data_IF_547675832618
#
_entry.id   IF_547675832618
#
_cell.length_a   1.000
_cell.length_b   1.000
_cell.length_c   1.000
_cell.angle_alpha   90.00
_cell.angle_beta   90.00
_cell.angle_gamma   90.00
#
_symmetry.space_group_name_H-M   'P 1'
#
loop_
_entity.id
_entity.type
_entity.pdbx_description
1 polymer ?
#
# COMPACT_ATOMS: atom_id res chain seq x y z
N UNK A 1 -9.94 -10.88 -8.49
CA UNK A 1 -10.15 -10.31 -7.12
C UNK A 1 -10.15 -11.35 -6.36
N UNK A 2 -9.09 -11.26 -5.00
CA UNK A 2 -8.81 -12.18 -4.15
C UNK A 2 -10.00 -12.25 -3.39
N UNK A 3 -10.50 -13.89 -3.16
CA UNK A 3 -11.19 -14.26 -2.82
C UNK A 3 -11.49 -14.14 -0.70
N UNK A 4 -12.75 -12.95 -0.89
CA UNK A 4 -12.72 -12.18 -0.01
C UNK A 4 -14.54 -12.70 0.67
N UNK A 5 -15.01 -14.33 0.70
CA UNK A 5 -15.95 -14.82 0.98
C UNK A 5 -16.82 -14.49 1.72
N UNK A 6 -16.23 -13.90 3.05
CA UNK A 6 -17.17 -14.23 4.09
C UNK A 6 -18.30 -13.09 3.85
N UNK A 7 -19.15 -13.23 4.84
CA UNK A 7 -20.42 -12.58 4.72
C UNK A 7 -19.94 -11.66 6.05
N UNK A 8 -19.87 -10.10 5.89
CA UNK A 8 -19.98 -9.27 7.37
C UNK A 8 -21.19 -8.94 7.25
N UNK A 9 -20.65 -8.17 8.74
CA UNK A 9 -21.73 -7.62 9.67
C UNK A 9 -21.37 -5.89 9.49
N UNK A 10 -22.30 -5.20 9.91
CA UNK A 10 -22.18 -3.76 10.10
C UNK A 10 -20.15 -3.06 10.44
N UNK A 11 -20.22 -3.15 10.27
CA UNK A 11 -18.64 -2.54 10.98
C UNK A 11 -17.21 -3.41 11.04
N UNK A 12 -17.82 -4.74 10.47
CA UNK A 12 -16.90 -5.78 9.95
C UNK A 12 -16.04 -5.46 8.78
N UNK A 13 -14.66 -6.50 8.52
CA UNK A 13 -13.69 -5.70 7.93
C UNK A 13 -13.18 -7.39 7.82
N UNK A 14 -12.80 -7.94 6.59
CA UNK A 14 -11.89 -8.49 6.07
C UNK A 14 -10.54 -7.92 5.12
N UNK A 15 -9.20 -8.70 4.76
CA UNK A 15 -8.85 -8.38 3.84
C UNK A 15 -7.34 -9.17 3.69
N UNK A 16 -7.36 -9.38 2.52
CA UNK A 16 -5.89 -10.24 2.04
C UNK A 16 -4.77 -9.12 1.32
N UNK A 17 -3.67 -9.55 2.22
CA UNK A 17 -2.23 -8.59 1.69
C UNK A 17 -1.25 -9.46 0.90
N UNK A 18 -0.36 -8.69 -0.09
CA UNK A 18 0.59 -9.50 -0.63
C UNK A 18 1.46 -8.21 -0.31
N UNK A 19 3.12 -8.71 -0.64
CA UNK A 19 4.48 -7.56 -0.24
C UNK A 19 3.85 -6.15 -0.85
N UNK A 20 3.37 -5.86 -1.92
CA UNK A 20 2.81 -5.04 -2.31
C UNK A 20 1.38 -4.67 -2.51
N UNK A 21 0.39 -5.36 -2.41
CA UNK A 21 -0.61 -5.20 -2.25
C UNK A 21 -1.94 -5.50 -0.84
N UNK A 22 -2.77 -4.67 -1.02
CA UNK A 22 -3.59 -4.77 -0.05
C UNK A 22 -5.34 -4.65 -0.69
N UNK A 23 -5.93 -6.18 -0.22
CA UNK A 23 -7.27 -6.34 -0.89
C UNK A 23 -8.31 -5.84 0.33
N UNK A 24 -8.83 -5.18 0.53
CA UNK A 24 -9.60 -4.95 1.50
C UNK A 24 -11.37 -5.00 1.50
N UNK A 25 -12.71 -6.02 2.59
CA UNK A 25 -13.27 -6.08 2.05
C UNK A 25 -14.44 -5.18 3.11
N UNK A 26 -15.01 -4.43 3.31
CA UNK A 26 -15.82 -4.05 4.57
C UNK A 26 -16.98 -3.94 3.93
N UNK A 27 -17.86 -3.87 5.50
CA UNK A 27 -19.33 -3.59 5.58
C UNK A 27 -19.65 -2.46 6.36
N UNK A 28 -20.19 -1.27 5.57
CA UNK A 28 -21.09 -0.11 6.33
C UNK A 28 -22.57 -0.24 5.96
N UNK A 29 -23.19 0.57 5.32
CA UNK A 29 -24.29 0.77 4.39
C UNK A 29 -24.67 -0.06 3.94
N UNK A 30 -23.58 -0.90 2.82
CA UNK A 30 -23.03 -1.56 2.10
C UNK A 30 -22.22 -2.61 1.96
N UNK A 31 -21.52 -3.51 1.08
CA UNK A 31 -20.25 -3.84 0.83
C UNK A 31 -19.23 -3.20 0.39
N UNK A 32 -18.38 -2.73 0.49
CA UNK A 32 -17.32 -2.02 0.04
C UNK A 32 -16.05 -2.60 -0.16
N UNK A 33 -15.32 -2.98 -1.44
CA UNK A 33 -13.73 -3.51 -1.71
C UNK A 33 -13.26 -2.27 -2.09
N UNK A 34 -11.64 -2.49 -1.58
CA UNK A 34 -10.69 -1.29 -2.25
C UNK A 34 -9.76 -2.34 -2.24
N UNK A 35 -8.83 -1.89 -3.73
CA UNK A 35 -7.09 -2.65 -3.94
C UNK A 35 -6.27 -1.44 -3.44
N UNK A 36 -5.59 -1.28 -2.93
CA UNK A 36 -4.49 -0.62 -2.16
C UNK A 36 -3.02 -1.13 -2.80
N UNK A 37 -1.75 -0.38 -3.23
CA UNK A 37 -0.44 -0.62 -2.77
C UNK A 37 -0.15 -0.55 -1.36
N UNK A 38 0.95 -1.32 -1.21
CA UNK A 38 1.73 -1.13 0.47
C UNK A 38 3.22 -0.83 -0.25
N UNK A 39 3.89 -0.04 0.27
CA UNK A 39 4.71 0.51 -0.01
C UNK A 39 5.51 0.39 1.24
N UNK A 40 7.11 0.08 1.19
CA UNK A 40 7.73 -0.12 2.30
C UNK A 40 8.36 1.18 2.40
N UNK A 41 8.77 1.68 4.05
CA UNK A 41 9.64 2.61 3.71
C UNK A 41 11.51 2.49 3.51
N UNK A 42 11.49 1.85 2.25
CA UNK A 42 12.88 1.51 2.13
C UNK A 42 13.08 2.80 1.28
N UNK A 43 14.43 3.13 1.55
CA UNK A 43 15.35 4.10 0.75
C UNK A 43 15.86 3.00 -0.69
N UNK A 44 15.99 3.68 -1.56
CA UNK A 44 16.55 3.04 -2.63
C UNK A 44 17.33 4.12 -3.29
N UNK A 45 18.85 3.88 -3.65
CA UNK A 45 19.76 4.57 -4.64
C UNK A 45 18.94 4.89 -6.00
N UNK A 46 18.80 6.34 -6.32
CA UNK A 46 17.95 6.56 -7.68
C UNK A 46 18.96 6.43 -8.93
N UNK A 47 20.11 6.02 -8.67
CA UNK A 47 21.27 6.34 -9.91
C UNK A 47 21.76 7.72 -10.14
N UNK A 48 21.17 8.44 -9.59
CA UNK A 48 21.35 10.28 -10.16
C UNK A 48 22.20 10.69 -9.23
N UNK A 49 23.21 11.03 -9.37
CA UNK A 49 24.38 11.88 -9.03
C UNK A 49 23.83 13.59 -8.87
N UNK A 50 23.92 13.75 -7.77
CA UNK A 50 23.81 15.43 -7.34
C UNK A 50 25.05 16.46 -8.28
N UNK A 51 24.65 17.48 -8.76
CA UNK A 51 25.03 17.94 -9.43
C UNK A 51 26.55 18.56 -8.99
N UNK A 52 25.80 19.43 -7.43
CA UNK A 52 27.23 20.29 -6.52
C UNK A 52 27.91 19.32 -5.68
N UNK A 53 26.80 18.19 -5.16
CA UNK A 53 28.38 17.52 -4.04
C UNK A 53 28.69 16.26 -4.60
N UNK A 54 28.10 16.04 -6.22
CA UNK A 54 28.79 14.82 -6.65
C UNK A 54 28.37 13.56 -6.11
N UNK A 55 27.40 13.07 -4.67
CA UNK A 55 26.95 12.10 -4.09
C UNK A 55 25.27 11.53 -4.72
N UNK A 56 25.53 10.47 -4.48
CA UNK A 56 24.16 9.47 -5.18
C UNK A 56 23.04 10.14 -4.35
N UNK A 57 21.92 10.61 -5.45
CA UNK A 57 20.79 11.17 -4.63
C UNK A 57 20.15 9.68 -3.99
N UNK A 58 19.61 9.97 -2.68
CA UNK A 58 19.03 8.30 -2.33
C UNK A 58 17.68 9.22 -2.51
N UNK A 59 16.81 8.50 -2.33
CA UNK A 59 14.87 9.00 -2.21
C UNK A 59 14.22 7.84 -1.57
N UNK A 60 13.62 8.37 0.09
CA UNK A 60 12.54 7.79 0.77
C UNK A 60 11.23 7.06 -0.26
N UNK A 61 11.03 6.05 -0.94
CA UNK A 61 9.86 5.31 -1.04
C UNK A 61 8.62 5.91 -0.12
N UNK A 62 7.85 7.15 -0.28
CA UNK A 62 6.93 7.27 0.62
C UNK A 62 5.50 6.53 0.52
N UNK A 63 5.43 5.74 1.70
CA UNK A 63 3.99 5.51 1.86
C UNK A 63 2.58 6.16 1.65
N UNK A 64 2.36 6.48 0.93
CA UNK A 64 0.76 7.15 1.23
C UNK A 64 0.03 6.77 1.56
N UNK A 65 -0.27 6.22 2.37
CA UNK A 65 -1.62 6.56 3.64
C UNK A 65 -1.29 6.40 5.18
N UNK A 66 -1.69 8.07 5.49
CA UNK A 66 -1.97 7.91 6.90
C UNK A 66 -3.62 7.92 7.66
#
# INVERSE_FOLDING_TARGET
MPDLERVLDRGETQYKCSNKLLALKWKDKREVFMLTTMHNSEVSGTGKIDKDTGEEKETSLHSGLQ
#
